data_IF_259679475992
#
_entry.id   IF_259679475992
#
_cell.length_a   1.000
_cell.length_b   1.000
_cell.length_c   1.000
_cell.angle_alpha   90.00
_cell.angle_beta   90.00
_cell.angle_gamma   90.00
#
_symmetry.space_group_name_H-M   'P 1'
#
loop_
_entity.id
_entity.type
_entity.pdbx_description
1 polymer ?
#
# COMPACT_ATOMS: atom_id res chain seq x y z
N UNK A 1 -51.23 -24.67 75.20
CA UNK A 1 -52.04 -24.60 74.47
C UNK A 1 -51.23 -23.44 73.60
N UNK A 2 -50.62 -24.16 72.84
CA UNK A 2 -50.78 -24.38 71.49
C UNK A 2 -49.74 -23.39 70.24
N UNK A 3 -48.35 -24.21 70.10
CA UNK A 3 -47.25 -23.47 69.71
C UNK A 3 -47.42 -23.79 67.79
N UNK A 4 -47.26 -23.43 67.22
CA UNK A 4 -47.27 -23.43 65.66
C UNK A 4 -45.35 -23.30 65.13
N UNK A 5 -45.28 -24.33 64.56
CA UNK A 5 -43.75 -24.30 64.49
C UNK A 5 -43.64 -23.76 62.91
N UNK A 6 -43.00 -22.61 62.42
CA UNK A 6 -43.08 -22.01 60.69
C UNK A 6 -41.31 -22.84 60.41
N UNK A 7 -41.56 -23.54 59.39
CA UNK A 7 -40.41 -24.39 59.05
C UNK A 7 -39.87 -23.57 57.60
N UNK A 8 -38.73 -22.73 57.95
CA UNK A 8 -37.89 -22.16 56.85
C UNK A 8 -37.64 -23.06 56.09
N UNK A 9 -38.01 -22.60 54.65
CA UNK A 9 -37.27 -24.34 53.06
C UNK A 9 -35.84 -22.88 52.96
N UNK A 10 -35.03 -23.91 53.36
CA UNK A 10 -33.69 -23.44 52.82
C UNK A 10 -33.94 -23.47 51.04
N UNK A 11 -33.53 -22.64 50.73
CA UNK A 11 -33.48 -22.29 48.98
C UNK A 11 -31.68 -23.32 48.64
N UNK A 12 -31.96 -24.25 48.40
CA UNK A 12 -30.99 -24.62 47.77
C UNK A 12 -30.64 -24.33 46.60
N UNK A 13 -29.53 -23.32 46.45
CA UNK A 13 -28.74 -23.09 45.49
C UNK A 13 -28.26 -23.81 44.37
N UNK A 14 -29.41 -24.59 43.28
CA UNK A 14 -28.94 -24.77 42.26
C UNK A 14 -27.54 -25.15 41.72
N UNK A 15 -26.12 -25.17 41.71
CA UNK A 15 -25.00 -25.05 40.96
C UNK A 15 -25.16 -26.09 39.62
N UNK A 16 -24.78 -25.78 38.58
CA UNK A 16 -24.88 -25.65 37.13
C UNK A 16 -23.89 -26.99 37.55
N UNK A 17 -24.80 -28.00 36.83
CA UNK A 17 -23.80 -29.09 36.87
C UNK A 17 -22.79 -28.92 35.96
N UNK A 18 -21.91 -30.35 35.81
CA UNK A 18 -20.35 -30.13 35.61
C UNK A 18 -20.17 -30.10 33.77
N UNK A 19 -21.38 -30.91 33.03
CA UNK A 19 -21.80 -30.60 31.91
C UNK A 19 -22.15 -29.17 31.29
N UNK A 20 -22.90 -28.38 31.97
CA UNK A 20 -22.95 -26.80 31.68
C UNK A 20 -21.93 -26.42 32.00
N UNK A 21 -21.01 -26.14 32.69
CA UNK A 21 -19.46 -25.73 33.07
C UNK A 21 -18.64 -25.80 31.85
N UNK A 22 -18.85 -27.31 31.36
CA UNK A 22 -17.61 -27.34 29.57
C UNK A 22 -18.55 -26.69 29.03
N UNK A 23 -19.65 -26.93 28.49
CA UNK A 23 -20.40 -26.01 27.22
C UNK A 23 -19.90 -24.63 27.50
N UNK A 24 -20.22 -23.99 28.67
CA UNK A 24 -19.80 -22.68 28.84
C UNK A 24 -18.54 -22.35 28.19
N UNK A 25 -17.54 -23.42 29.09
CA UNK A 25 -15.81 -23.11 28.63
C UNK A 25 -15.44 -23.86 26.93
N UNK A 26 -16.32 -24.23 26.18
CA UNK A 26 -15.93 -24.32 24.93
C UNK A 26 -16.28 -23.58 24.29
N UNK A 27 -18.00 -22.72 24.27
CA UNK A 27 -18.16 -21.87 23.91
C UNK A 27 -17.35 -20.34 24.18
N UNK A 28 -16.51 -20.13 24.83
CA UNK A 28 -15.89 -19.23 25.40
C UNK A 28 -14.69 -19.47 24.46
N UNK A 29 -14.02 -20.41 24.37
CA UNK A 29 -12.84 -20.91 24.19
C UNK A 29 -13.29 -20.83 22.25
N UNK A 30 -13.80 -21.19 21.90
CA UNK A 30 -14.76 -21.11 20.44
C UNK A 30 -14.75 -19.34 19.55
N UNK A 31 -15.59 -18.68 20.46
CA UNK A 31 -15.46 -17.68 20.41
C UNK A 31 -13.67 -16.88 20.42
N UNK A 32 -13.23 -16.85 21.56
CA UNK A 32 -11.79 -16.32 21.41
C UNK A 32 -10.90 -16.93 20.65
N UNK A 33 -11.00 -18.04 19.79
CA UNK A 33 -10.39 -18.24 18.99
C UNK A 33 -10.96 -17.90 17.39
N UNK A 34 -12.27 -17.40 16.98
CA UNK A 34 -12.98 -17.00 15.60
C UNK A 34 -12.12 -15.22 16.12
N UNK A 35 -12.35 -14.50 17.24
CA UNK A 35 -11.73 -12.96 17.24
C UNK A 35 -10.64 -13.08 17.04
N UNK A 36 -9.68 -14.03 17.02
CA UNK A 36 -8.46 -13.66 16.82
C UNK A 36 -8.11 -14.17 15.33
N UNK A 37 -8.56 -14.41 14.24
CA UNK A 37 -8.62 -14.77 13.13
C UNK A 37 -9.05 -13.54 12.22
N UNK A 38 -9.57 -12.41 13.06
CA UNK A 38 -10.87 -11.54 11.86
C UNK A 38 -9.19 -10.56 12.02
N UNK A 39 -7.70 -10.09 12.59
CA UNK A 39 -6.47 -8.98 12.86
C UNK A 39 -6.05 -9.41 12.06
N UNK A 40 -5.51 -10.23 11.19
CA UNK A 40 -5.08 -10.50 9.89
C UNK A 40 -5.18 -9.16 8.68
N UNK A 41 -4.46 -7.91 9.33
CA UNK A 41 -4.58 -7.25 7.68
C UNK A 41 -3.39 -7.61 7.01
N UNK A 42 -3.83 -7.64 5.80
CA UNK A 42 -2.62 -7.97 4.82
C UNK A 42 -1.82 -6.39 5.36
N UNK A 43 -0.99 -6.55 5.94
CA UNK A 43 0.67 -5.58 6.02
C UNK A 43 0.75 -5.77 4.51
N UNK A 44 0.16 -4.83 3.81
CA UNK A 44 0.86 -4.02 2.26
C UNK A 44 2.22 -3.82 3.03
N UNK A 45 3.23 -4.64 2.40
CA UNK A 45 4.38 -4.13 2.56
C UNK A 45 4.94 -3.15 1.44
N UNK A 46 5.02 -1.55 1.67
CA UNK A 46 5.51 -0.94 1.27
C UNK A 46 6.92 -1.09 1.33
N UNK A 47 7.88 -1.73 0.37
CA UNK A 47 8.71 -1.48 -0.22
C UNK A 47 9.39 -0.63 0.56
N UNK A 48 10.34 -0.40 1.00
CA UNK A 48 11.27 1.10 1.65
C UNK A 48 11.71 1.36 0.40
N UNK A 49 11.87 2.94 -0.19
CA UNK A 49 12.51 3.22 -1.14
C UNK A 49 13.74 2.78 -0.95
N UNK A 50 14.53 2.80 0.07
CA UNK A 50 16.09 2.31 0.28
C UNK A 50 16.46 0.74 0.02
N UNK A 51 15.16 0.07 0.01
CA UNK A 51 15.51 -1.46 -0.06
C UNK A 51 15.35 -1.72 -1.81
N UNK A 52 15.17 -0.96 -2.57
CA UNK A 52 14.25 -1.10 -3.66
C UNK A 52 15.02 -0.03 -4.75
N UNK A 53 15.75 1.27 -4.62
CA UNK A 53 16.20 2.19 -4.98
C UNK A 53 16.98 3.11 -4.49
N UNK A 54 18.76 3.25 -5.36
CA UNK A 54 19.52 3.50 -4.91
C UNK A 54 19.81 5.46 -4.82
N UNK A 55 20.09 5.69 -3.89
CA UNK A 55 19.67 7.20 -3.61
C UNK A 55 21.60 7.77 -4.25
N UNK A 56 22.39 6.54 -4.32
CA UNK A 56 23.72 6.98 -4.88
C UNK A 56 23.86 7.81 -6.46
N UNK A 57 22.50 6.76 -6.75
CA UNK A 57 22.40 6.99 -8.32
C UNK A 57 21.06 7.77 -9.08
N UNK A 58 21.40 8.83 -8.66
CA UNK A 58 20.46 9.90 -9.55
C UNK A 58 21.02 9.76 -10.92
N UNK A 59 19.86 9.82 -11.69
CA UNK A 59 19.47 9.71 -13.45
C UNK A 59 18.59 10.84 -13.81
N UNK A 60 18.61 11.37 -14.82
CA UNK A 60 17.74 12.18 -15.60
C UNK A 60 17.95 11.28 -16.94
N UNK A 61 16.26 11.45 -17.83
CA UNK A 61 15.89 10.39 -18.53
C UNK A 61 15.43 11.57 -19.34
N UNK A 62 15.19 11.43 -20.77
CA UNK A 62 14.53 12.41 -21.62
C UNK A 62 14.19 11.03 -22.70
N UNK A 63 12.72 10.89 -23.10
CA UNK A 63 12.21 10.59 -23.63
C UNK A 63 10.66 10.75 -23.71
N UNK A 64 10.35 9.96 -25.27
CA UNK A 64 9.07 9.73 -25.36
C UNK A 64 7.98 8.79 -24.36
N UNK A 65 7.14 9.41 -24.16
CA UNK A 65 5.76 8.57 -23.31
C UNK A 65 5.38 7.38 -24.22
N UNK A 66 5.69 5.82 -23.65
CA UNK A 66 5.02 5.03 -24.84
C UNK A 66 3.55 4.72 -24.24
N UNK A 67 3.40 4.55 -22.61
CA UNK A 67 2.02 4.51 -22.17
C UNK A 67 2.41 5.35 -20.94
N UNK A 68 1.05 4.72 -19.85
CA UNK A 68 0.54 5.56 -18.60
C UNK A 68 -0.06 4.56 -17.75
N UNK A 69 0.23 4.16 -17.08
CA UNK A 69 -0.34 2.96 -16.08
C UNK A 69 -1.35 3.81 -14.61
N UNK A 70 -2.29 4.72 -14.61
CA UNK A 70 -3.11 4.63 -13.64
C UNK A 70 -3.39 3.90 -12.35
N UNK A 71 -2.58 3.43 -11.96
CA UNK A 71 -3.21 2.39 -10.82
C UNK A 71 -2.32 2.57 -9.36
N UNK A 72 -3.46 1.96 -8.06
CA UNK A 72 -3.17 1.94 -7.02
C UNK A 72 -2.02 1.16 -6.71
N UNK A 73 -1.37 0.86 -6.00
CA UNK A 73 -0.73 2.12 -5.13
C UNK A 73 0.13 3.34 -5.86
N UNK A 74 0.85 2.97 -6.84
CA UNK A 74 1.57 3.99 -7.70
C UNK A 74 1.04 3.75 -9.20
N UNK A 75 1.08 4.59 -9.57
CA UNK A 75 1.46 5.05 -11.37
C UNK A 75 2.39 4.65 -11.85
N UNK A 76 2.55 4.44 -12.74
CA UNK A 76 4.03 3.86 -14.28
C UNK A 76 3.46 4.89 -15.05
N UNK A 77 4.37 5.59 -15.73
CA UNK A 77 5.00 6.42 -16.85
C UNK A 77 6.03 5.60 -17.76
N UNK A 78 5.69 4.90 -18.52
CA UNK A 78 6.72 4.51 -19.51
C UNK A 78 7.69 4.68 -20.27
N UNK A 79 8.61 5.33 -20.58
CA UNK A 79 9.42 6.32 -21.27
C UNK A 79 10.60 5.44 -22.35
N UNK A 80 9.99 5.63 -23.82
CA UNK A 80 10.61 5.60 -24.64
C UNK A 80 12.20 6.54 -24.81
N UNK A 81 13.70 5.52 -24.65
CA UNK A 81 14.78 6.02 -24.22
C UNK A 81 15.91 6.14 -24.90
N UNK A 82 16.43 7.14 -26.11
CA UNK A 82 16.94 6.96 -27.32
C UNK A 82 18.13 5.91 -26.81
N UNK A 83 18.43 4.85 -27.07
CA UNK A 83 20.25 4.63 -26.54
C UNK A 83 21.08 4.88 -27.82
N UNK A 84 22.76 5.44 -27.34
CA UNK A 84 23.74 5.05 -28.37
C UNK A 84 23.81 4.11 -29.57
N UNK A 85 23.20 2.84 -29.16
CA UNK A 85 22.89 1.55 -30.04
C UNK A 85 21.98 1.78 -31.22
N UNK A 86 21.33 2.66 -31.08
CA UNK A 86 20.11 3.03 -32.11
C UNK A 86 18.42 2.08 -31.50
N UNK A 87 18.38 1.49 -31.32
CA UNK A 87 17.26 1.04 -30.49
C UNK A 87 16.90 1.38 -29.11
N UNK A 88 15.47 2.05 -28.88
CA UNK A 88 14.86 2.73 -27.99
C UNK A 88 14.67 1.65 -26.59
N UNK A 89 15.34 2.07 -25.57
CA UNK A 89 15.32 1.05 -24.16
C UNK A 89 14.00 2.10 -23.30
N UNK A 90 12.76 0.91 -22.91
CA UNK A 90 11.74 1.25 -22.19
C UNK A 90 11.84 1.08 -20.53
N UNK A 91 12.04 2.51 -20.16
CA UNK A 91 12.40 3.02 -18.71
C UNK A 91 11.11 2.57 -18.18
N UNK A 92 10.50 2.36 -17.06
CA UNK A 92 9.45 2.30 -16.41
C UNK A 92 9.36 3.42 -15.11
N UNK A 93 8.78 4.48 -15.21
CA UNK A 93 9.02 5.36 -13.86
C UNK A 93 7.98 5.28 -13.03
N UNK A 94 8.29 4.85 -11.60
CA UNK A 94 7.49 4.30 -10.83
C UNK A 94 7.24 6.15 -10.03
N UNK A 95 5.66 6.65 -10.11
CA UNK A 95 5.34 7.14 -9.56
C UNK A 95 4.55 7.59 -8.09
N UNK A 96 4.21 8.60 -7.52
CA UNK A 96 3.15 8.56 -6.40
C UNK A 96 1.81 7.50 -6.74
N UNK A 97 1.01 7.52 -6.39
CA UNK A 97 -0.81 7.49 -6.33
C UNK A 97 -1.27 8.30 -7.35
N UNK A 98 -2.19 7.80 -8.18
CA UNK A 98 -2.89 8.65 -9.42
C UNK A 98 -3.17 10.02 -8.53
N UNK A 99 -4.21 10.00 -7.33
CA UNK A 99 -4.55 10.68 -6.52
C UNK A 99 -3.81 11.86 -6.12
N UNK A 100 -2.70 11.46 -5.99
CA UNK A 100 -1.31 12.41 -5.13
C UNK A 100 -0.73 13.07 -6.20
N UNK A 101 -0.68 12.52 -7.61
CA UNK A 101 -0.27 12.97 -8.52
C UNK A 101 -1.29 14.06 -9.31
N UNK A 102 -2.81 14.22 -9.43
CA UNK A 102 -3.82 14.93 -9.57
C UNK A 102 -3.78 15.97 -8.73
N UNK A 103 -3.08 16.04 -7.31
CA UNK A 103 -2.94 17.13 -6.57
C UNK A 103 -1.69 18.60 -6.83
N UNK A 104 -0.46 17.53 -7.34
CA UNK A 104 0.25 18.41 -7.59
C UNK A 104 0.47 18.90 -9.52
N UNK A 105 -0.89 18.62 -10.36
CA UNK A 105 -1.38 18.89 -11.72
C UNK A 105 -0.38 17.70 -12.67
N UNK A 106 -0.62 16.53 -12.19
CA UNK A 106 0.02 15.66 -13.27
C UNK A 106 -1.34 14.19 -13.12
N UNK A 107 -1.92 14.61 -13.87
CA UNK A 107 -3.17 13.47 -14.36
C UNK A 107 -3.01 12.88 -15.70
N UNK A 108 -4.33 12.51 -16.31
CA UNK A 108 -4.63 11.73 -17.50
C UNK A 108 -4.35 13.31 -18.39
N UNK A 109 -4.38 14.06 -18.64
CA UNK A 109 -4.23 15.09 -19.40
C UNK A 109 -3.18 15.90 -19.62
N UNK A 110 -2.30 15.95 -18.39
CA UNK A 110 -1.35 16.12 -18.99
C UNK A 110 0.07 15.50 -19.06
N UNK A 111 -0.37 14.53 -19.10
CA UNK A 111 0.97 13.18 -19.39
C UNK A 111 0.42 12.18 -20.73
N UNK A 112 0.35 12.28 -21.60
CA UNK A 112 -0.54 11.35 -22.69
C UNK A 112 0.83 11.10 -23.36
N UNK A 113 0.30 9.49 -24.17
CA UNK A 113 1.67 8.84 -25.03
C UNK A 113 1.95 9.62 -25.99
N UNK A 114 3.22 9.60 -27.15
CA UNK A 114 3.68 10.71 -27.61
C UNK A 114 4.45 11.60 -27.57
N UNK A 115 4.00 12.09 -25.87
CA UNK A 115 4.61 13.36 -25.50
C UNK A 115 6.17 13.52 -25.07
N UNK A 116 7.07 14.54 -25.36
CA UNK A 116 8.19 14.16 -24.80
C UNK A 116 8.71 14.34 -23.77
N UNK A 117 8.82 14.06 -22.55
CA UNK A 117 9.31 14.54 -21.13
C UNK A 117 10.75 14.14 -20.86
N UNK A 118 11.17 14.87 -19.56
CA UNK A 118 11.83 14.92 -18.64
C UNK A 118 11.78 14.54 -17.49
N UNK A 119 12.43 13.22 -16.82
CA UNK A 119 12.22 12.71 -15.67
C UNK A 119 13.53 12.54 -15.13
N UNK A 120 13.58 13.29 -13.76
CA UNK A 120 14.56 12.99 -12.22
C UNK A 120 14.12 11.70 -11.90
N UNK A 121 14.83 11.04 -11.49
CA UNK A 121 14.52 10.03 -10.29
C UNK A 121 15.67 9.28 -9.73
N UNK A 122 15.68 7.96 -9.90
CA UNK A 122 17.02 7.07 -9.15
C UNK A 122 16.63 5.81 -9.90
N UNK A 123 17.80 5.16 -9.77
CA UNK A 123 17.83 3.65 -10.35
C UNK A 123 17.45 2.94 -9.84
N UNK A 124 17.02 1.68 -9.85
CA UNK A 124 16.44 0.32 -9.31
C UNK A 124 17.76 -0.04 -9.12
N UNK A 125 17.72 -1.05 -8.01
CA UNK A 125 18.71 -1.74 -7.92
C UNK A 125 19.37 -2.87 -8.51
N UNK A 126 17.95 -4.08 -8.50
CA UNK A 126 18.18 -4.90 -9.17
C UNK A 126 18.62 -5.09 -10.72
N UNK A 127 19.26 -3.62 -11.13
CA UNK A 127 19.70 -3.47 -12.63
C UNK A 127 18.74 -3.38 -13.46
N UNK A 128 17.39 -3.64 -13.03
CA UNK A 128 16.29 -3.12 -13.94
C UNK A 128 16.09 -1.54 -14.83
N UNK A 129 15.59 -1.48 -15.99
CA UNK A 129 15.10 0.00 -16.73
C UNK A 129 14.15 0.26 -15.28
N UNK A 130 13.96 0.61 -14.48
CA UNK A 130 13.22 1.16 -13.61
C UNK A 130 13.54 2.26 -12.59
N UNK A 131 13.23 3.41 -12.07
CA UNK A 131 13.25 4.69 -11.81
C UNK A 131 12.33 4.90 -11.23
N UNK A 132 12.73 4.82 -9.94
CA UNK A 132 11.63 5.51 -8.77
C UNK A 132 11.80 7.63 -8.99
N UNK A 133 10.69 7.90 -10.11
CA UNK A 133 11.00 9.47 -10.72
C UNK A 133 10.41 10.35 -9.61
N UNK A 134 11.25 11.64 -9.52
CA UNK A 134 11.23 12.47 -8.58
C UNK A 134 10.33 13.32 -9.07
N UNK A 135 10.75 14.22 -10.04
CA UNK A 135 10.22 15.15 -10.86
C UNK A 135 10.18 14.81 -12.43
N UNK A 136 9.00 15.66 -12.75
CA UNK A 136 8.67 15.54 -14.64
C UNK A 136 8.59 16.63 -14.70
N UNK A 137 9.38 17.04 -15.91
CA UNK A 137 9.43 18.15 -17.03
C UNK A 137 8.58 18.13 -18.00
N UNK A 138 7.43 19.09 -18.08
CA UNK A 138 6.99 18.74 -19.08
C UNK A 138 7.32 19.51 -20.67
N UNK A 139 6.71 19.78 -21.63
CA UNK A 139 6.90 19.87 -23.05
C UNK A 139 6.87 21.64 -23.09
N UNK A 140 6.43 22.39 -21.54
CA UNK A 140 6.65 23.48 -22.03
C UNK A 140 7.59 24.13 -20.73
N UNK A 141 8.21 23.14 -20.10
CA UNK A 141 9.05 23.37 -19.58
C UNK A 141 8.46 23.57 -17.81
N UNK A 142 7.36 23.04 -17.27
CA UNK A 142 7.01 23.55 -16.27
C UNK A 142 7.12 21.72 -15.42
N UNK A 143 7.85 22.26 -14.21
CA UNK A 143 8.08 20.77 -13.97
C UNK A 143 7.28 20.08 -12.53
N UNK A 144 7.18 19.20 -11.98
CA UNK A 144 6.24 18.72 -11.50
C UNK A 144 6.45 17.21 -10.73
N UNK A 145 6.36 17.42 -9.11
CA UNK A 145 7.05 16.42 -8.29
C UNK A 145 5.95 14.93 -8.59
N UNK A 146 7.13 13.65 -8.80
CA UNK A 146 6.49 12.60 -9.09
C UNK A 146 6.15 11.84 -7.71
N UNK A 147 6.96 12.12 -6.61
CA UNK A 147 7.47 11.34 -5.68
C UNK A 147 6.81 11.86 -4.57
N UNK A 148 6.78 11.25 -3.59
CA UNK A 148 6.39 12.01 -2.06
C UNK A 148 7.93 12.17 -1.92
N UNK A 149 8.04 13.58 -0.43
CA UNK A 149 9.16 13.99 0.12
C UNK A 149 10.18 12.88 0.64
N UNK A 150 9.68 11.84 0.83
CA UNK A 150 10.61 10.32 1.45
C UNK A 150 11.68 9.77 0.68
N UNK A 151 12.07 10.48 -0.26
CA UNK A 151 13.12 10.42 -0.75
C UNK A 151 14.06 11.58 -0.18
N UNK A 152 14.24 11.86 1.14
CA UNK A 152 15.54 12.51 1.75
C UNK A 152 16.47 11.50 2.44
#
# INVERSE_FOLDING_TARGET
>A
MGGILGGARGDEGRQPGRAARKLKAVLAATVAFAGAMTTARPLIAHHSFSAEFDASQPVRLNGTVSRVEWTNPHAWIYLAVAEPAGTDAIFAIEASSPSALARRGVDRQSVLPGMTLSVSGYRAKNGTPTVRGRDLTLPDGRTRSLGSADAR
#
